data_IF_772085070667
#
_entry.id   IF_772085070667
#
_cell.length_a   1.000
_cell.length_b   1.000
_cell.length_c   1.000
_cell.angle_alpha   90.00
_cell.angle_beta   90.00
_cell.angle_gamma   90.00
#
_symmetry.space_group_name_H-M   'P 1'
#
loop_
_entity.id
_entity.type
_entity.pdbx_description
1 polymer ?
#
# COMPACT_ATOMS: atom_id res chain seq x y z
N UNK A 1 4.82 6.28 16.02
CA UNK A 1 4.27 7.54 16.12
C UNK A 1 5.10 8.68 15.98
N UNK A 2 4.66 9.66 14.80
CA UNK A 2 5.19 10.97 15.32
C UNK A 2 5.72 12.12 16.28
N UNK A 3 7.13 12.28 16.32
CA UNK A 3 6.92 13.05 17.26
C UNK A 3 6.88 14.62 17.18
N UNK A 4 6.34 14.86 16.25
CA UNK A 4 6.00 16.73 16.26
C UNK A 4 4.61 17.23 16.42
N UNK A 5 4.57 18.36 16.68
CA UNK A 5 3.58 18.84 17.98
C UNK A 5 2.45 19.66 16.65
N UNK A 6 1.53 19.12 16.05
CA UNK A 6 0.19 19.33 15.16
C UNK A 6 -0.43 20.59 15.82
N UNK A 7 -0.35 21.83 15.26
CA UNK A 7 -1.71 23.12 15.55
C UNK A 7 -1.90 23.25 14.44
N UNK A 8 -3.39 22.44 14.73
CA UNK A 8 -4.15 23.45 13.32
C UNK A 8 -5.37 22.52 12.92
N UNK A 9 -6.57 22.79 12.60
CA UNK A 9 -7.80 21.89 12.31
C UNK A 9 -7.64 20.83 11.00
N UNK A 10 -8.16 19.64 11.75
CA UNK A 10 -8.56 18.68 10.96
C UNK A 10 -8.88 18.71 9.44
N UNK A 11 -9.09 19.70 8.60
CA UNK A 11 -9.01 20.46 7.36
C UNK A 11 -8.39 21.27 6.71
N UNK A 12 -6.81 21.44 7.18
CA UNK A 12 -5.96 22.47 7.04
C UNK A 12 -4.92 21.90 6.40
N UNK A 13 -4.54 21.75 5.09
CA UNK A 13 -3.09 21.11 4.21
C UNK A 13 -1.96 21.42 5.06
N UNK A 14 -1.76 22.49 5.70
CA UNK A 14 -0.59 23.40 6.76
C UNK A 14 0.28 22.71 7.17
N UNK A 15 -0.30 21.24 7.32
CA UNK A 15 0.84 19.89 7.94
C UNK A 15 1.48 18.98 6.73
N UNK A 16 0.60 19.60 6.14
CA UNK A 16 1.32 18.13 4.75
C UNK A 16 2.44 17.54 4.42
N UNK A 17 3.61 19.00 4.82
CA UNK A 17 5.27 19.01 4.86
C UNK A 17 5.61 17.76 5.69
N UNK A 18 4.91 17.98 6.98
CA UNK A 18 5.03 16.96 8.27
C UNK A 18 4.53 16.00 8.45
N UNK A 19 3.07 15.64 7.58
CA UNK A 19 2.24 14.09 7.75
C UNK A 19 2.73 13.45 6.64
N UNK A 20 3.12 14.13 5.26
CA UNK A 20 2.99 13.24 4.12
C UNK A 20 4.61 12.43 4.65
N UNK A 21 4.59 11.35 4.24
CA UNK A 21 5.57 10.26 3.98
C UNK A 21 5.51 9.85 2.30
N UNK A 22 6.49 10.34 1.33
CA UNK A 22 6.65 9.88 -0.02
C UNK A 22 6.58 8.12 0.11
N UNK A 23 5.50 7.31 -0.82
CA UNK A 23 6.03 5.89 -0.68
C UNK A 23 5.35 5.56 -2.38
N UNK A 24 5.70 4.22 -2.69
CA UNK A 24 5.05 3.93 -4.04
C UNK A 24 4.55 2.83 -3.33
N UNK A 25 3.37 2.39 -3.99
CA UNK A 25 2.55 1.52 -3.65
C UNK A 25 2.37 0.65 -4.95
N UNK A 26 2.34 -0.59 -5.02
CA UNK A 26 2.16 -1.80 -6.07
C UNK A 26 1.08 -2.37 -5.99
N UNK A 27 0.33 -2.18 -7.03
CA UNK A 27 -0.75 -3.45 -6.53
C UNK A 27 -1.39 -4.60 -7.77
N UNK A 28 -0.63 -5.90 -7.89
CA UNK A 28 -0.43 -6.37 -8.40
C UNK A 28 -2.22 -7.71 -9.19
N UNK A 29 -2.76 -6.88 -10.10
CA UNK A 29 -4.41 -7.43 -9.87
C UNK A 29 -3.87 -8.75 -10.58
N UNK A 30 -4.52 -9.81 -9.43
CA UNK A 30 -4.12 -11.34 -9.38
C UNK A 30 -5.61 -11.89 -9.77
N UNK A 31 -7.09 -10.99 -9.86
CA UNK A 31 -8.21 -11.78 -10.08
C UNK A 31 -8.84 -10.05 -10.53
N UNK A 32 -9.98 -10.92 -11.27
CA UNK A 32 -10.99 -9.84 -11.77
C UNK A 32 -11.89 -9.42 -10.50
N UNK A 33 -11.73 -7.96 -10.80
CA UNK A 33 -12.57 -7.18 -9.76
C UNK A 33 -13.76 -7.49 -10.21
N UNK A 34 -14.78 -7.84 -9.10
CA UNK A 34 -16.19 -7.99 -9.11
C UNK A 34 -17.02 -7.07 -9.05
N UNK A 35 -18.29 -7.36 -8.69
CA UNK A 35 -19.49 -5.92 -8.51
C UNK A 35 -19.32 -5.44 -7.12
N UNK A 36 -18.41 -5.92 -6.43
CA UNK A 36 -18.94 -5.69 -5.29
C UNK A 36 -18.00 -4.36 -5.02
N UNK A 37 -16.30 -4.84 -5.15
CA UNK A 37 -15.37 -3.92 -5.26
C UNK A 37 -15.62 -2.77 -6.34
N UNK A 38 -16.47 -2.68 -7.26
CA UNK A 38 -16.31 -1.73 -7.76
C UNK A 38 -17.80 -0.80 -7.47
N UNK A 39 -18.77 -1.36 -6.94
CA UNK A 39 -19.78 -0.92 -6.37
C UNK A 39 -19.30 0.09 -4.80
N UNK A 40 -18.37 -0.54 -4.20
CA UNK A 40 -18.45 -0.15 -2.77
C UNK A 40 -16.82 1.06 -2.69
N UNK A 41 -16.11 0.28 -3.68
CA UNK A 41 -14.86 0.96 -3.66
C UNK A 41 -13.78 0.35 -2.35
N UNK A 42 -14.36 -0.56 -1.70
CA UNK A 42 -13.25 -1.64 -1.21
C UNK A 42 -12.82 -2.63 -1.70
N UNK A 43 -12.00 -3.33 -1.30
CA UNK A 43 -11.17 -4.38 -1.54
C UNK A 43 -10.89 -5.40 -0.46
N UNK A 44 -11.27 -6.32 -0.75
CA UNK A 44 -10.98 -7.60 0.18
C UNK A 44 -9.58 -8.11 -0.33
N UNK A 45 -8.97 -8.36 1.04
CA UNK A 45 -7.86 -9.03 0.58
C UNK A 45 -7.91 -10.07 0.96
N UNK A 46 -7.70 -11.60 0.21
CA UNK A 46 -7.90 -12.71 0.64
C UNK A 46 -6.52 -13.56 1.25
N UNK A 47 -5.29 -12.41 1.18
CA UNK A 47 -3.78 -13.10 1.48
C UNK A 47 -3.70 -11.87 2.78
N UNK A 48 -3.41 -12.67 3.77
CA UNK A 48 -2.98 -11.51 5.25
C UNK A 48 -1.97 -11.14 4.38
N UNK A 49 -1.66 -9.73 4.95
CA UNK A 49 0.19 -9.60 5.03
C UNK A 49 1.12 -10.16 5.72
N UNK A 50 1.19 -10.98 6.64
CA UNK A 50 1.66 -11.24 7.06
C UNK A 50 2.60 -12.57 6.20
N UNK A 51 1.47 -13.40 5.44
CA UNK A 51 1.86 -14.21 4.42
C UNK A 51 1.97 -13.58 3.11
N UNK A 52 1.76 -12.61 3.03
CA UNK A 52 2.09 -12.20 1.66
C UNK A 52 3.96 -11.76 1.98
N UNK A 53 4.36 -10.92 2.61
CA UNK A 53 5.40 -10.68 3.39
C UNK A 53 6.39 -12.26 3.53
N UNK A 54 6.12 -13.19 4.05
CA UNK A 54 6.93 -14.32 4.48
C UNK A 54 6.80 -14.60 2.87
N UNK A 55 5.85 -14.89 2.13
CA UNK A 55 6.30 -15.49 0.09
C UNK A 55 7.36 -14.82 -0.30
N UNK A 56 6.54 -13.29 -0.22
CA UNK A 56 7.22 -12.26 -0.88
C UNK A 56 9.41 -12.12 -0.60
N UNK A 57 9.24 -12.62 0.53
CA UNK A 57 10.60 -12.89 1.49
C UNK A 57 11.28 -14.22 0.88
N UNK A 58 10.51 -15.14 0.24
CA UNK A 58 11.48 -16.56 0.18
C UNK A 58 11.25 -16.63 -1.60
N UNK A 59 10.71 -15.83 -2.27
CA UNK A 59 10.54 -15.84 -3.48
C UNK A 59 12.03 -15.22 -3.79
N UNK A 60 12.91 -16.58 -4.92
CA UNK A 60 13.46 -16.64 -5.95
C UNK A 60 13.37 -15.30 -6.63
N UNK A 61 14.60 -14.48 -7.20
CA UNK A 61 13.85 -13.28 -8.23
C UNK A 61 15.15 -14.18 -9.36
N UNK A 62 14.60 -14.82 -10.49
CA UNK A 62 15.26 -14.94 -11.85
C UNK A 62 15.79 -13.96 -12.30
N UNK A 63 17.05 -13.44 -11.81
CA UNK A 63 17.63 -11.87 -12.68
C UNK A 63 18.55 -13.44 -13.76
N UNK A 64 17.29 -12.50 -15.13
CA UNK A 64 17.43 -13.03 -16.68
C UNK A 64 18.85 -12.03 -16.71
N UNK A 65 20.07 -12.68 -16.86
CA UNK A 65 21.43 -11.81 -17.33
C UNK A 65 20.58 -11.49 -18.83
N UNK A 66 20.82 -10.07 -19.01
CA UNK A 66 20.60 -10.12 -20.42
C UNK A 66 21.66 -9.86 -20.94
N UNK A 67 21.91 -10.72 -22.16
CA UNK A 67 22.71 -11.15 -23.17
C UNK A 67 23.71 -10.43 -24.14
#
# INVERSE_FOLDING_TARGET
PSPHPRPGREYYWSTLQYDYHWHIELIPRLTRIAGFEWGSGLYINPTPPEEAAKYLREAEVKVEDEA
#
